data_IF_319594073113
#
_entry.id   IF_319594073113
#
_cell.length_a   1.000
_cell.length_b   1.000
_cell.length_c   1.000
_cell.angle_alpha   90.00
_cell.angle_beta   90.00
_cell.angle_gamma   90.00
#
_symmetry.space_group_name_H-M   'P 1'
#
loop_
_entity.id
_entity.type
_entity.pdbx_description
1 polymer ?
#
# COMPACT_ATOMS: atom_id res chain seq x y z
N UNK A 1 28.57 -19.90 31.08
CA UNK A 1 28.44 -19.86 29.80
C UNK A 1 27.51 -18.92 29.84
N UNK A 2 26.70 -18.14 31.14
CA UNK A 2 25.29 -17.59 30.87
C UNK A 2 25.64 -16.28 30.85
N UNK A 3 26.83 -15.82 31.09
CA UNK A 3 27.23 -13.87 30.52
C UNK A 3 27.84 -13.93 29.66
N UNK A 4 28.08 -14.68 28.63
CA UNK A 4 28.69 -14.73 27.61
C UNK A 4 27.63 -14.75 26.43
N UNK A 5 26.28 -15.03 26.82
CA UNK A 5 25.12 -15.32 26.10
C UNK A 5 24.71 -14.09 26.08
N UNK A 6 24.65 -13.53 27.32
CA UNK A 6 23.70 -12.18 27.68
C UNK A 6 24.53 -10.98 27.13
N UNK A 7 26.11 -11.14 27.00
CA UNK A 7 26.55 -9.81 26.13
C UNK A 7 26.45 -10.01 24.98
N UNK A 8 26.78 -10.69 24.15
CA UNK A 8 26.22 -11.35 22.55
C UNK A 8 24.90 -10.87 22.37
N UNK A 9 23.79 -11.32 22.77
CA UNK A 9 22.09 -10.66 22.94
C UNK A 9 22.34 -9.43 23.17
N UNK A 10 22.60 -8.62 24.30
CA UNK A 10 22.55 -7.67 24.27
C UNK A 10 23.59 -6.48 23.01
N UNK A 11 24.94 -6.85 22.98
CA UNK A 11 25.13 -6.31 21.52
C UNK A 11 24.51 -6.69 20.22
N UNK A 12 24.10 -7.49 19.94
CA UNK A 12 23.30 -7.70 18.73
C UNK A 12 21.94 -6.75 19.09
N UNK A 13 21.38 -6.79 19.88
CA UNK A 13 20.03 -5.99 20.18
C UNK A 13 20.23 -4.17 19.92
N UNK A 14 21.50 -3.87 20.61
CA UNK A 14 22.04 -2.50 20.70
C UNK A 14 22.33 -2.01 19.61
N UNK A 15 23.35 -3.11 18.47
CA UNK A 15 23.40 -2.63 17.01
C UNK A 15 22.16 -2.77 16.18
N UNK A 16 21.51 -3.71 16.10
CA UNK A 16 19.56 -3.76 15.17
C UNK A 16 19.04 -2.52 15.86
N UNK A 17 19.04 -1.96 17.44
CA UNK A 17 18.34 -0.62 17.81
C UNK A 17 18.97 0.64 16.92
N UNK A 18 20.48 0.49 16.73
CA UNK A 18 21.28 1.95 16.14
C UNK A 18 20.54 1.98 14.64
N UNK A 19 20.74 0.06 13.97
CA UNK A 19 20.70 0.66 12.73
C UNK A 19 18.74 1.08 12.24
N UNK A 20 18.39 0.56 13.15
CA UNK A 20 16.46 1.12 12.79
C UNK A 20 16.52 2.41 13.16
N UNK A 21 17.10 3.25 13.85
CA UNK A 21 17.07 4.49 14.08
C UNK A 21 17.83 5.17 12.77
N UNK A 22 18.90 5.14 12.45
CA UNK A 22 19.46 5.29 10.81
C UNK A 22 18.60 5.26 9.95
N UNK A 23 17.90 3.87 9.77
CA UNK A 23 16.97 3.83 8.74
C UNK A 23 15.40 4.57 9.15
N UNK A 24 15.05 4.66 10.26
CA UNK A 24 13.46 5.90 10.34
C UNK A 24 14.13 7.09 10.03
N UNK A 25 15.67 7.88 10.50
CA UNK A 25 15.95 9.08 9.68
C UNK A 25 16.34 8.87 8.36
N UNK A 26 16.61 8.06 7.57
CA UNK A 26 16.43 8.23 6.36
C UNK A 26 15.20 8.19 5.57
N UNK A 27 14.48 7.05 6.33
CA UNK A 27 12.95 7.57 6.16
C UNK A 27 12.67 8.68 6.60
N UNK A 28 12.26 9.36 7.35
CA UNK A 28 11.74 10.94 7.38
C UNK A 28 12.72 11.74 6.42
N UNK A 29 13.91 11.53 6.36
CA UNK A 29 14.57 12.12 5.40
C UNK A 29 14.26 12.47 3.92
N UNK A 30 13.76 11.31 3.51
CA UNK A 30 13.02 11.36 2.41
C UNK A 30 11.62 11.59 2.01
N UNK A 31 11.01 12.15 3.09
CA UNK A 31 9.15 12.60 3.18
C UNK A 31 9.14 13.89 2.06
N UNK A 32 8.29 13.11 1.22
CA UNK A 32 7.99 14.63 0.45
C UNK A 32 7.04 15.86 1.49
N UNK A 33 7.46 16.98 0.94
CA UNK A 33 6.93 18.30 1.60
C UNK A 33 5.55 18.17 1.93
N UNK A 34 4.91 17.29 1.08
CA UNK A 34 3.07 17.38 0.32
C UNK A 34 3.20 16.00 1.09
N UNK A 35 3.70 14.99 1.92
CA UNK A 35 3.52 14.02 2.77
C UNK A 35 3.95 12.75 1.92
N UNK A 36 4.24 11.96 2.29
CA UNK A 36 4.15 10.85 1.51
C UNK A 36 5.59 10.30 1.21
N UNK A 37 5.87 9.37 0.51
CA UNK A 37 7.21 8.70 -0.43
C UNK A 37 7.00 8.59 -1.53
N UNK A 38 7.83 8.81 -2.00
CA UNK A 38 7.99 8.53 -4.21
C UNK A 38 8.46 7.01 -4.03
N UNK A 39 7.63 6.60 -5.07
CA UNK A 39 8.16 4.89 -5.57
C UNK A 39 9.61 4.82 -6.19
N UNK A 40 9.77 6.11 -6.90
CA UNK A 40 11.18 6.04 -7.70
C UNK A 40 11.93 7.68 -7.48
N UNK A 41 13.27 7.37 -7.33
CA UNK A 41 13.87 8.60 -7.47
C UNK A 41 13.84 9.45 -7.94
N UNK A 42 13.62 10.78 -7.60
CA UNK A 42 13.40 12.25 -8.78
C UNK A 42 12.08 12.54 -9.24
N UNK A 43 10.87 11.44 -8.68
CA UNK A 43 9.60 11.50 -8.53
C UNK A 43 8.86 12.66 -7.42
N UNK A 44 8.23 13.34 -7.98
CA UNK A 44 8.11 14.29 -6.76
C UNK A 44 6.08 13.67 -5.97
N UNK A 45 5.53 13.19 -6.93
CA UNK A 45 4.81 12.48 -6.24
C UNK A 45 4.84 11.59 -5.32
N UNK A 46 3.84 11.20 -4.32
CA UNK A 46 3.86 9.76 -3.89
C UNK A 46 3.29 9.18 -3.76
N UNK A 47 3.69 8.04 -3.82
CA UNK A 47 3.05 6.34 -4.07
C UNK A 47 2.66 6.10 -2.79
N UNK A 48 1.34 5.62 -2.78
CA UNK A 48 0.51 5.30 -2.08
C UNK A 48 1.04 3.42 -1.21
N UNK A 49 1.28 2.74 -2.40
CA UNK A 49 2.02 1.85 -1.68
C UNK A 49 3.57 2.11 -1.16
N UNK A 50 4.01 2.74 -1.73
CA UNK A 50 5.85 3.06 -0.77
C UNK A 50 4.95 4.25 0.62
N UNK A 51 4.00 4.64 0.40
CA UNK A 51 3.60 5.72 1.66
C UNK A 51 3.30 4.87 2.94
N UNK A 52 2.59 3.39 2.31
CA UNK A 52 2.16 2.66 3.15
C UNK A 52 3.23 1.98 4.27
N UNK A 53 4.44 1.55 3.33
CA UNK A 53 5.52 1.19 3.52
C UNK A 53 6.27 1.52 4.88
N UNK A 54 6.41 2.88 4.74
CA UNK A 54 6.91 3.99 5.35
C UNK A 54 6.01 4.19 6.60
N UNK A 55 4.77 4.47 6.41
CA UNK A 55 3.98 4.74 7.73
C UNK A 55 4.00 3.26 8.85
N UNK A 56 4.36 2.45 7.93
CA UNK A 56 4.04 1.08 8.84
C UNK A 56 5.69 0.65 9.76
N UNK A 57 7.03 1.58 9.00
CA UNK A 57 8.46 1.35 9.44
C UNK A 57 8.63 2.59 10.56
N UNK A 58 8.23 3.75 10.20
CA UNK A 58 7.83 4.76 11.59
C UNK A 58 7.19 4.65 12.41
N UNK A 59 8.00 4.28 13.82
CA UNK A 59 7.19 3.75 15.14
C UNK A 59 6.80 5.38 15.81
N UNK A 60 7.25 6.59 15.98
CA UNK A 60 7.01 7.48 16.29
C UNK A 60 5.80 7.83 16.02
N UNK A 61 5.23 7.73 17.03
CA UNK A 61 3.23 8.13 16.65
C UNK A 61 3.22 9.49 16.79
N UNK A 62 3.68 10.33 16.67
CA UNK A 62 3.67 12.06 16.39
C UNK A 62 4.90 12.69 16.02
N UNK A 63 5.72 11.83 14.90
CA UNK A 63 6.47 12.37 13.66
C UNK A 63 5.75 13.37 13.25
N UNK A 64 6.64 14.55 12.38
CA UNK A 64 5.87 15.12 11.28
C UNK A 64 5.62 14.23 10.02
N UNK A 65 6.30 13.67 9.49
CA UNK A 65 6.24 12.79 8.41
C UNK A 65 5.16 12.06 8.14
N UNK A 66 4.54 11.15 9.62
CA UNK A 66 3.62 10.60 9.70
C UNK A 66 2.54 11.10 9.53
N UNK A 67 2.10 12.02 10.54
CA UNK A 67 0.78 12.85 10.56
C UNK A 67 0.97 13.52 8.98
N UNK A 68 1.72 14.01 8.33
CA UNK A 68 1.39 14.33 6.89
C UNK A 68 0.93 13.09 6.14
N UNK A 69 1.90 11.83 6.14
CA UNK A 69 1.76 10.62 5.19
C UNK A 69 0.19 10.27 6.02
N UNK A 70 -1.04 10.44 6.93
CA UNK A 70 -2.03 10.17 7.14
C UNK A 70 -2.50 11.22 6.66
N UNK A 71 -2.68 12.44 6.76
CA UNK A 71 -3.32 13.21 5.76
C UNK A 71 -3.16 13.45 4.02
N UNK A 72 -2.10 12.75 3.71
CA UNK A 72 -2.18 12.33 2.72
C UNK A 72 -3.07 11.17 2.21
N UNK A 73 -3.45 10.12 2.60
CA UNK A 73 -3.98 9.10 2.87
C UNK A 73 -6.01 10.08 2.79
N UNK A 74 -6.29 10.78 3.70
CA UNK A 74 -7.61 11.38 4.14
C UNK A 74 -7.54 12.23 2.45
N UNK A 75 -6.49 12.90 2.09
CA UNK A 75 -6.61 13.55 1.30
C UNK A 75 -7.03 13.00 -0.40
N UNK A 76 -6.55 11.86 -0.48
CA UNK A 76 -6.28 10.78 -1.21
C UNK A 76 -7.11 9.62 -2.01
N UNK A 77 -7.97 9.58 -0.73
CA UNK A 77 -9.22 8.90 -0.59
C UNK A 77 -10.35 9.34 -1.79
N UNK A 78 -10.93 8.36 -2.38
CA UNK A 78 -12.10 8.42 -3.33
C UNK A 78 -13.11 8.73 -2.70
N UNK A 79 -14.23 8.72 -3.12
CA UNK A 79 -15.79 8.70 -2.58
C UNK A 79 -15.92 7.39 -2.29
N UNK A 80 -15.91 6.38 -3.19
CA UNK A 80 -16.32 5.06 -2.75
C UNK A 80 -15.26 4.33 -1.77
N UNK A 81 -14.22 5.02 -1.32
CA UNK A 81 -13.22 4.51 -0.18
C UNK A 81 -11.84 4.15 -0.28
N UNK A 82 -11.77 3.86 -1.99
CA UNK A 82 -10.67 3.40 -2.78
C UNK A 82 -9.41 4.67 -2.33
N UNK A 83 -8.29 3.90 -2.63
CA UNK A 83 -7.05 5.07 -2.77
C UNK A 83 -6.20 4.34 -4.52
N UNK A 84 -5.80 5.69 -5.55
CA UNK A 84 -5.13 4.96 -6.14
C UNK A 84 -3.84 4.98 -5.92
N UNK A 85 -3.23 4.50 -7.31
CA UNK A 85 -1.92 3.87 -6.78
C UNK A 85 -0.50 5.13 -6.51
N UNK A 86 -1.00 6.40 -7.28
CA UNK A 86 0.19 7.52 -6.81
C UNK A 86 -0.93 8.67 -6.58
N UNK A 87 -0.67 9.34 -5.53
CA UNK A 87 -1.61 11.06 -5.58
C UNK A 87 -1.20 11.79 -7.11
N UNK A 88 -2.63 11.93 -7.18
CA UNK A 88 -3.25 12.85 -8.01
C UNK A 88 -2.89 12.17 -9.29
N UNK A 89 -3.15 10.75 -9.56
CA UNK A 89 -3.64 10.16 -10.46
C UNK A 89 -5.35 10.19 -10.62
N UNK A 90 -5.48 9.43 -11.10
CA UNK A 90 -7.15 9.39 -12.13
C UNK A 90 -7.93 8.49 -10.46
N UNK A 91 -9.01 8.85 -9.80
CA UNK A 91 -9.30 8.37 -8.87
C UNK A 91 -10.06 6.66 -9.17
N UNK A 92 -9.03 6.09 -9.41
CA UNK A 92 -9.92 4.83 -9.63
C UNK A 92 -8.74 3.91 -8.60
N UNK A 93 -9.68 3.40 -7.95
CA UNK A 93 -8.75 2.23 -6.90
C UNK A 93 -8.20 0.91 -7.69
N UNK A 94 -7.43 0.96 -7.06
CA UNK A 94 -6.14 -0.13 -7.00
C UNK A 94 -5.67 -1.24 -6.01
N UNK A 95 -5.16 -1.94 -5.93
CA UNK A 95 -4.38 -2.56 -4.88
C UNK A 95 -3.67 -2.21 -3.97
N UNK A 96 -3.47 -1.14 -3.56
CA UNK A 96 -2.91 0.00 -2.85
C UNK A 96 -4.04 0.08 -2.18
N UNK A 97 -5.62 0.25 -2.15
CA UNK A 97 -6.62 0.19 -1.16
C UNK A 97 -6.54 -0.82 -0.21
N UNK A 98 -6.13 -1.79 -0.30
CA UNK A 98 -5.45 -3.01 0.86
C UNK A 98 -4.91 -2.30 1.67
N UNK A 99 -3.59 -2.23 0.88
CA UNK A 99 -2.59 -1.54 1.97
C UNK A 99 -2.54 -0.35 2.36
N UNK A 100 -3.28 0.47 1.83
CA UNK A 100 -3.52 1.99 2.43
C UNK A 100 -4.85 1.26 3.85
N UNK A 101 -5.94 0.32 3.83
CA UNK A 101 -6.55 0.32 4.83
C UNK A 101 -5.88 -0.42 6.16
N UNK A 102 -4.73 -1.13 5.87
CA UNK A 102 -3.35 -1.86 6.72
C UNK A 102 -2.70 -1.11 7.43
N UNK A 103 -2.05 -0.49 6.62
CA UNK A 103 -1.34 0.84 6.88
C UNK A 103 -2.08 1.98 7.75
N UNK A 104 -3.14 2.48 7.64
CA UNK A 104 -4.15 3.68 8.05
C UNK A 104 -4.23 2.51 9.43
N UNK A 105 -4.88 1.29 9.47
CA UNK A 105 -5.62 0.34 10.92
C UNK A 105 -3.72 -0.05 11.97
N UNK A 106 -3.09 0.10 10.96
CA UNK A 106 -1.66 0.14 12.13
C UNK A 106 -1.18 1.45 12.69
N UNK A 107 -1.29 2.63 12.03
CA UNK A 107 -0.76 4.08 12.48
C UNK A 107 -2.03 4.31 13.18
N UNK A 108 -3.13 4.79 12.84
CA UNK A 108 -4.67 4.90 13.74
C UNK A 108 -5.52 3.98 14.01
N UNK A 109 -5.65 3.57 14.22
CA UNK A 109 -7.02 2.90 14.61
C UNK A 109 -8.42 3.45 14.79
N UNK A 110 -8.47 4.78 15.32
CA UNK A 110 -9.42 5.03 15.79
C UNK A 110 -9.89 6.26 14.62
N UNK A 111 -9.33 6.89 13.26
CA UNK A 111 -9.33 8.15 12.77
C UNK A 111 -10.35 7.75 11.65
N UNK A 112 -10.05 6.43 11.24
CA UNK A 112 -10.41 6.57 9.74
C UNK A 112 -12.21 5.34 9.46
N UNK A 113 -12.81 5.40 9.04
CA UNK A 113 -13.99 4.46 9.09
C UNK A 113 -13.75 4.21 7.43
N UNK A 114 -13.71 2.86 7.86
CA UNK A 114 -13.23 1.64 6.51
C UNK A 114 -14.55 0.93 5.81
N UNK A 115 -15.50 1.17 6.46
CA UNK A 115 -16.28 0.89 5.68
C UNK A 115 -16.57 1.01 4.17
N UNK A 116 -16.25 2.26 3.48
CA UNK A 116 -16.48 1.98 2.44
C UNK A 116 -15.29 1.44 1.61
N UNK A 117 -14.10 1.35 2.15
CA UNK A 117 -13.08 1.33 1.26
C UNK A 117 -13.26 -0.74 1.66
N UNK A 118 -13.44 -1.09 2.74
CA UNK A 118 -14.17 -2.58 2.66
C UNK A 118 -15.08 -2.79 1.25
N UNK A 119 -16.08 -2.31 1.48
CA UNK A 119 -17.41 -2.51 0.67
C UNK A 119 -16.45 -2.54 -0.49
N UNK A 120 -15.31 -2.07 -1.10
CA UNK A 120 -14.78 -2.31 -2.19
C UNK A 120 -14.03 -3.09 -2.28
N UNK A 121 -13.10 -3.52 -1.46
CA UNK A 121 -12.69 -4.62 -1.96
C UNK A 121 -12.99 -5.44 -1.80
N UNK A 122 -14.53 -5.88 -1.10
CA UNK A 122 -15.05 -7.04 -1.34
C UNK A 122 -15.88 -6.70 -2.63
N UNK A 123 -15.95 -5.83 -3.49
CA UNK A 123 -17.06 -5.96 -4.47
C UNK A 123 -16.34 -5.59 -5.54
N UNK A 124 -15.13 -5.09 -5.58
CA UNK A 124 -14.03 -5.32 -7.15
C UNK A 124 -14.01 -6.66 -7.84
N UNK A 125 -14.15 -6.39 -8.89
CA UNK A 125 -14.17 -7.26 -9.74
C UNK A 125 -12.99 -6.82 -10.76
N UNK A 126 -12.52 -8.00 -10.89
CA UNK A 126 -11.49 -8.11 -12.56
C UNK A 126 -12.20 -7.44 -14.12
N UNK A 127 -11.72 -7.55 -14.60
CA UNK A 127 -12.19 -7.25 -16.15
C UNK A 127 -12.96 -8.47 -16.67
N UNK A 128 -12.19 -10.01 -16.18
CA UNK A 128 -12.96 -11.08 -16.48
C UNK A 128 -14.10 -10.91 -15.97
N UNK A 129 -14.62 -10.37 -14.90
CA UNK A 129 -16.68 -10.31 -14.55
C UNK A 129 -17.24 -9.79 -15.25
N UNK A 130 -16.79 -9.13 -16.45
CA UNK A 130 -17.72 -8.39 -17.07
C UNK A 130 -18.58 -9.51 -18.40
N UNK A 131 -19.42 -9.30 -18.26
CA UNK A 131 -20.66 -10.32 -19.11
C UNK A 131 -20.23 -10.56 -20.15
N UNK A 132 -19.54 -9.70 -21.22
CA UNK A 132 -18.65 -9.79 -22.63
C UNK A 132 -16.99 -10.36 -22.36
N UNK A 133 -16.66 -10.27 -21.56
CA UNK A 133 -15.34 -11.27 -21.43
C UNK A 133 -15.70 -13.14 -20.99
N UNK A 134 -16.64 -13.15 -20.09
CA UNK A 134 -17.54 -14.38 -19.86
C UNK A 134 -18.13 -15.15 -21.22
N UNK A 135 -18.32 -14.08 -22.20
CA UNK A 135 -19.03 -14.28 -23.48
C UNK A 135 -17.76 -15.35 -24.25
N UNK A 136 -16.39 -14.20 -24.08
CA UNK A 136 -15.81 -14.36 -25.15
C UNK A 136 -14.76 -16.01 -24.77
N UNK A 137 -14.37 -16.21 -23.39
CA UNK A 137 -13.94 -17.19 -22.94
C UNK A 137 -14.32 -18.62 -23.31
N UNK A 138 -16.42 -17.81 -23.06
CA UNK A 138 -16.82 -19.45 -22.99
C UNK A 138 -17.04 -20.22 -24.75
N UNK A 139 -16.61 -19.29 -26.00
CA UNK A 139 -16.50 -19.65 -27.13
C UNK A 139 -15.45 -19.55 -27.79
N UNK A 140 -14.36 -19.09 -27.60
CA UNK A 140 -13.06 -18.98 -28.26
C UNK A 140 -11.64 -19.65 -27.62
N UNK A 141 -12.06 -19.95 -26.41
CA UNK A 141 -10.72 -20.42 -25.59
C UNK A 141 -11.30 -21.53 -25.01
N UNK A 142 -10.92 -23.15 -25.95
CA UNK A 142 -11.34 -24.10 -24.98
C UNK A 142 -10.03 -25.00 -24.75
N UNK A 143 -8.53 -24.17 -24.30
CA UNK A 143 -7.33 -24.77 -23.90
C UNK A 143 -7.48 -24.51 -22.38
N UNK A 144 -8.20 -23.90 -21.89
CA UNK A 144 -8.08 -23.43 -20.24
C UNK A 144 -8.94 -23.65 -19.53
N UNK A 145 -9.54 -24.47 -18.53
CA UNK A 145 -10.68 -24.50 -17.90
C UNK A 145 -10.99 -23.53 -16.81
N UNK A 146 -11.23 -21.91 -16.99
CA UNK A 146 -11.33 -20.99 -16.69
C UNK A 146 -12.43 -21.84 -15.57
N UNK A 147 -13.13 -21.32 -14.36
CA UNK A 147 -14.03 -21.84 -14.04
C UNK A 147 -14.64 -19.99 -14.07
N UNK A 148 -15.96 -19.46 -14.65
CA UNK A 148 -16.00 -18.17 -14.80
C UNK A 148 -16.82 -17.86 -13.59
N UNK A 149 -17.36 -18.83 -12.65
CA UNK A 149 -17.72 -18.31 -10.94
C UNK A 149 -16.21 -17.75 -10.46
N UNK A 150 -15.12 -18.22 -10.45
CA UNK A 150 -14.00 -17.76 -9.73
C UNK A 150 -13.33 -16.76 -10.51
N UNK A 151 -13.29 -15.83 -10.26
CA UNK A 151 -12.55 -14.45 -10.81
C UNK A 151 -11.28 -13.97 -9.25
N UNK A 152 -10.24 -13.62 -9.53
CA UNK A 152 -9.85 -13.02 -8.38
C UNK A 152 -9.75 -11.06 -8.44
N UNK A 153 -8.41 -10.49 -7.86
CA UNK A 153 -8.12 -9.37 -8.25
C UNK A 153 -8.16 -8.84 -9.40
N UNK A 154 -8.61 -7.95 -10.11
CA UNK A 154 -8.36 -7.11 -11.67
C UNK A 154 -6.92 -6.84 -11.35
N UNK A 155 -6.56 -7.35 -12.56
CA UNK A 155 -5.31 -7.29 -13.36
C UNK A 155 -5.30 -6.30 -14.40
N UNK A 156 -4.85 -5.36 -13.96
CA UNK A 156 -4.75 -3.89 -14.91
C UNK A 156 -3.49 -3.88 -16.44
N UNK A 157 -4.05 -4.60 -17.11
CA UNK A 157 -2.73 -4.48 -17.97
C UNK A 157 -2.20 -3.21 -18.35
N UNK A 158 -2.40 -2.58 -18.15
CA UNK A 158 -2.26 -0.65 -19.34
C UNK A 158 -1.37 -0.10 -18.43
N UNK A 159 -0.04 -1.04 -18.00
CA UNK A 159 0.84 -0.20 -17.10
C UNK A 159 2.07 -1.01 -17.88
N UNK A 160 2.27 -1.86 -18.41
CA UNK A 160 3.39 -2.43 -18.73
C UNK A 160 4.19 -1.66 -20.72
N UNK A 161 3.39 -1.27 -20.71
CA UNK A 161 3.89 0.17 -21.88
C UNK A 161 4.22 1.37 -21.44
N UNK A 162 5.14 1.37 -20.82
CA UNK A 162 6.02 2.77 -21.31
C UNK A 162 7.78 2.23 -21.70
N UNK A 163 7.17 3.16 -22.98
CA UNK A 163 8.72 3.24 -23.64
C UNK A 163 9.28 4.96 -23.08
#
# INVERSE_FOLDING_TARGET
MSVDRQIFCLKSLIFFMGLLEELQSEIERRALPGGGWASESGRSTAGIETTCYALMTLRDDRGPARQKAIDLFVRTRNQDGSWPAFEGDDPEGCWTTALAVMALRFAQPSVVPFDQAFRWLVNIRGREGDWFWNWKFRTVDRGVRFNPSKYGWPWFPERSEFD
#
